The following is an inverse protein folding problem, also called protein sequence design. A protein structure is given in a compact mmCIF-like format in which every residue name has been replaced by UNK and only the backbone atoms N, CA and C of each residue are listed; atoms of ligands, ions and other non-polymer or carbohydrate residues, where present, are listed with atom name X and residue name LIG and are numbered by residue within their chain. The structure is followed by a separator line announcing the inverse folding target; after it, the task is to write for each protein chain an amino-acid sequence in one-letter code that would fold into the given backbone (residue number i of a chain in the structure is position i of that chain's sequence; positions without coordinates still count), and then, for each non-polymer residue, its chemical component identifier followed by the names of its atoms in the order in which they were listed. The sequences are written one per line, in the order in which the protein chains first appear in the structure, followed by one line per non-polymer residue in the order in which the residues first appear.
data_IF_425340442565
#
_entry.id   IF_425340442565
#
_cell.length_a   1.000
_cell.length_b   1.000
_cell.length_c   1.000
_cell.angle_alpha   90.00
_cell.angle_beta   90.00
_cell.angle_gamma   90.00
#
_symmetry.space_group_name_H-M   'P 1'
#
loop_
_entity.id
_entity.type
_entity.pdbx_description
1 polymer ?
#
# COMPACT_ATOMS: atom_id res chain seq x y z
N UNK A 1 18.99 -30.85 13.60
CA UNK A 1 19.23 -29.58 12.72
C UNK A 1 18.40 -30.20 11.51
N UNK A 2 17.20 -30.07 11.26
CA UNK A 2 16.53 -30.14 10.13
C UNK A 2 16.72 -29.43 8.87
N UNK A 3 17.13 -29.60 7.98
CA UNK A 3 17.16 -28.25 6.69
C UNK A 3 16.14 -28.43 6.29
N UNK A 4 15.03 -26.92 6.66
CA UNK A 4 13.99 -27.21 5.81
C UNK A 4 14.51 -26.82 4.70
N UNK A 5 14.21 -27.57 3.26
CA UNK A 5 14.48 -27.32 1.85
C UNK A 5 13.39 -26.23 1.63
N UNK A 6 14.26 -25.22 1.68
CA UNK A 6 13.30 -24.10 0.64
C UNK A 6 13.04 -24.53 -0.62
N UNK A 7 11.55 -25.05 -0.87
CA UNK A 7 11.27 -25.55 -1.75
C UNK A 7 11.42 -24.14 -2.85
N UNK A 8 12.04 -23.90 -3.51
CA UNK A 8 12.34 -22.90 -4.74
C UNK A 8 10.50 -22.96 -5.23
N UNK A 9 10.59 -21.45 -5.01
CA UNK A 9 8.71 -21.29 -5.71
C UNK A 9 8.78 -21.01 -6.84
N UNK A 10 7.84 -21.50 -7.67
CA UNK A 10 8.07 -21.45 -9.11
C UNK A 10 7.66 -19.84 -9.33
N UNK A 11 8.47 -18.91 -9.66
CA UNK A 11 8.29 -17.61 -10.42
C UNK A 11 8.47 -17.36 -11.57
N UNK A 12 7.23 -17.10 -12.28
CA UNK A 12 6.93 -17.49 -13.85
C UNK A 12 7.02 -16.06 -14.38
N UNK A 13 6.89 -15.19 -14.20
CA UNK A 13 7.07 -13.54 -14.55
C UNK A 13 8.38 -13.19 -13.54
N UNK A 14 9.17 -13.75 -13.08
CA UNK A 14 10.29 -13.36 -12.12
C UNK A 14 10.11 -12.29 -11.33
N UNK A 15 8.95 -12.07 -10.50
CA UNK A 15 8.61 -10.83 -9.40
C UNK A 15 9.87 -10.93 -8.70
N UNK A 16 10.03 -9.02 -8.46
CA UNK A 16 11.01 -8.67 -7.57
C UNK A 16 11.03 -7.44 -6.62
N UNK A 17 9.69 -7.49 -6.63
CA UNK A 17 9.13 -6.26 -5.94
C UNK A 17 7.91 -5.54 -6.32
N UNK A 18 7.70 -4.45 -5.56
CA UNK A 18 7.07 -3.53 -6.40
C UNK A 18 8.22 -1.98 -7.12
N UNK A 19 7.68 -1.50 -8.49
CA UNK A 19 8.66 -0.47 -8.76
C UNK A 19 8.17 0.88 -8.15
N UNK A 20 6.74 0.87 -8.69
CA UNK A 20 5.97 2.32 -8.51
C UNK A 20 4.63 2.09 -7.75
N UNK A 21 4.01 3.14 -7.73
CA UNK A 21 2.57 2.96 -7.59
C UNK A 21 2.46 4.46 -8.12
N UNK A 22 1.28 4.82 -9.03
CA UNK A 22 1.20 5.62 -9.80
C UNK A 22 -0.44 6.35 -9.32
N UNK A 23 -0.02 7.54 -9.28
CA UNK A 23 -1.42 8.62 -8.72
C UNK A 23 -2.20 9.44 -9.65
N UNK A 24 -3.03 9.74 -9.60
CA UNK A 24 -3.45 11.16 -10.64
C UNK A 24 -4.54 11.56 -9.77
N UNK A 25 -5.17 12.87 -10.02
CA UNK A 25 -6.07 13.89 -9.62
C UNK A 25 -6.93 14.15 -11.14
N UNK A 26 -8.30 14.71 -11.08
CA UNK A 26 -9.05 15.02 -11.78
C UNK A 26 -8.68 16.37 -12.60
N UNK A 27 -7.88 17.48 -12.17
CA UNK A 27 -7.74 18.48 -11.88
C UNK A 27 -6.18 19.05 -11.37
N UNK A 28 -5.70 20.30 -12.00
CA UNK A 28 -4.55 20.95 -11.59
C UNK A 28 -4.37 21.05 -10.59
N UNK A 29 -5.66 21.61 -9.58
CA UNK A 29 -5.57 22.01 -8.28
C UNK A 29 -5.16 20.45 -7.24
N UNK A 30 -5.83 19.40 -7.50
CA UNK A 30 -5.97 17.85 -7.25
C UNK A 30 -4.49 17.35 -7.27
N UNK A 31 -3.44 17.34 -8.83
CA UNK A 31 -2.18 17.49 -8.89
C UNK A 31 -1.62 18.10 -7.41
N UNK A 32 -1.42 19.34 -8.03
CA UNK A 32 -0.94 20.05 -7.02
C UNK A 32 -1.48 19.50 -5.07
N UNK A 33 -1.99 18.94 -4.76
CA UNK A 33 -2.46 18.59 -3.43
C UNK A 33 -1.47 17.08 -3.30
N UNK A 34 -1.59 16.67 -4.42
CA UNK A 34 -0.75 15.49 -4.64
C UNK A 34 0.32 15.79 -3.82
N UNK A 35 1.03 16.58 -4.91
CA UNK A 35 2.47 17.24 -4.78
C UNK A 35 2.42 17.57 -3.40
N UNK A 36 2.03 18.56 -3.07
CA UNK A 36 2.09 18.65 -1.54
C UNK A 36 1.88 17.69 -0.48
N UNK A 37 1.04 16.78 -0.68
CA UNK A 37 1.09 15.78 0.07
C UNK A 37 2.16 14.82 0.37
N UNK A 38 2.92 14.28 -0.91
CA UNK A 38 4.00 13.48 -1.04
C UNK A 38 5.55 14.53 -0.65
N UNK A 39 5.25 15.60 -0.66
CA UNK A 39 6.95 16.44 -0.40
C UNK A 39 6.48 16.04 1.54
N UNK A 40 5.38 16.62 1.86
CA UNK A 40 4.79 16.14 2.97
C UNK A 40 5.51 14.73 3.71
N UNK A 41 5.77 13.66 3.29
CA UNK A 41 5.53 12.60 3.42
C UNK A 41 7.26 12.47 3.40
N UNK A 42 8.02 13.35 3.33
CA UNK A 42 9.31 13.21 2.80
C UNK A 42 10.10 12.66 1.80
N UNK A 43 9.11 12.59 0.26
CA UNK A 43 9.54 12.67 -1.04
C UNK A 43 10.20 13.45 -1.24
N UNK A 44 11.41 13.56 -2.28
CA UNK A 44 11.43 14.41 -3.14
C UNK A 44 11.53 14.14 -5.06
N UNK A 45 10.79 15.29 -5.73
CA UNK A 45 10.59 15.28 -6.86
C UNK A 45 11.49 15.49 -7.35
N UNK A 46 12.42 14.29 -7.80
CA UNK A 46 14.21 13.65 -8.43
C UNK A 46 13.50 14.03 -10.05
N UNK A 47 12.64 13.87 -10.21
CA UNK A 47 12.64 14.32 -12.55
C UNK A 47 11.05 14.38 -12.83
N UNK A 48 11.21 15.20 -14.00
CA UNK A 48 9.86 14.94 -14.85
C UNK A 48 10.03 14.47 -16.21
N UNK A 49 8.77 13.51 -16.45
CA UNK A 49 8.80 12.88 -18.12
C UNK A 49 8.84 14.07 -18.89
N UNK A 50 10.06 13.76 -19.98
CA UNK A 50 10.40 14.27 -21.08
C UNK A 50 9.46 14.83 -21.65
N UNK A 51 8.01 14.31 -22.45
CA UNK A 51 7.14 14.76 -23.19
C UNK A 51 5.15 14.60 -22.66
N UNK A 52 5.47 14.16 -21.34
CA UNK A 52 4.39 14.64 -20.34
C UNK A 52 4.04 15.16 -19.05
N UNK A 53 3.08 15.32 -18.30
CA UNK A 53 2.73 15.88 -17.07
C UNK A 53 2.73 14.90 -16.49
N UNK A 54 3.83 14.35 -16.18
CA UNK A 54 4.25 13.12 -14.94
C UNK A 54 5.24 12.98 -14.40
N UNK A 55 5.24 13.39 -12.86
CA UNK A 55 6.56 13.78 -12.05
C UNK A 55 6.68 12.44 -11.61
N UNK A 56 7.97 12.15 -11.17
CA UNK A 56 8.69 11.03 -10.16
C UNK A 56 9.48 11.73 -9.01
N UNK A 57 8.37 11.08 -7.22
CA UNK A 57 8.83 11.74 -5.77
C UNK A 57 9.41 10.07 -5.81
N UNK A 58 10.30 10.35 -5.04
CA UNK A 58 11.64 9.30 -4.57
C UNK A 58 11.99 9.59 -3.20
N UNK A 59 11.78 8.48 -2.58
CA UNK A 59 12.49 8.23 -1.25
C UNK A 59 12.96 6.75 -0.36
N UNK A 60 14.40 6.38 -0.62
CA UNK A 60 15.29 5.39 -0.63
C UNK A 60 14.47 4.51 -1.88
N UNK A 61 13.90 2.70 -1.48
CA UNK A 61 13.50 2.36 -2.48
C UNK A 61 11.97 2.88 -2.87
N UNK A 62 11.39 3.68 -2.67
CA UNK A 62 9.98 4.18 -3.53
C UNK A 62 9.56 4.83 -4.44
N UNK A 63 9.08 4.58 -4.91
CA UNK A 63 9.01 5.36 -6.51
C UNK A 63 7.53 5.73 -6.23
N UNK A 64 7.07 7.20 -6.70
CA UNK A 64 5.61 7.22 -6.61
C UNK A 64 5.70 8.21 -8.06
N UNK A 65 5.03 7.85 -8.82
CA UNK A 65 4.93 8.25 -9.80
C UNK A 65 3.06 9.14 -9.66
N UNK A 66 3.65 10.56 -10.30
CA UNK A 66 2.36 11.59 -10.14
C UNK A 66 2.26 11.84 -11.79
N UNK A 67 0.80 11.41 -12.38
CA UNK A 67 0.69 11.94 -13.34
C UNK A 67 -0.57 12.60 -13.29
N UNK A 68 -0.51 13.74 -14.11
CA UNK A 68 -1.35 14.70 -14.39
C UNK A 68 -1.84 15.16 -15.85
N UNK A 69 -1.77 13.77 -16.74
CA UNK A 69 -2.21 14.27 -18.10
C UNK A 69 -3.47 14.14 -18.27
N UNK A 70 -3.99 14.95 -19.48
CA UNK A 70 -4.88 15.70 -19.43
C UNK A 70 -5.87 14.69 -20.34
N UNK A 71 -5.49 13.40 -20.55
CA UNK A 71 -6.67 12.92 -21.59
C UNK A 71 -5.75 10.96 -21.52
N UNK A 72 -6.16 10.34 -22.20
CA UNK A 72 -6.40 8.97 -22.02
C UNK A 72 -6.79 8.29 -20.79
N UNK A 73 -6.28 7.17 -20.58
CA UNK A 73 -6.58 6.14 -18.93
C UNK A 73 -6.47 6.72 -17.97
N UNK A 74 -5.46 7.26 -17.95
CA UNK A 74 -5.32 8.09 -16.46
C UNK A 74 -6.32 9.09 -16.15
N UNK A 75 -6.83 9.94 -16.91
CA UNK A 75 -7.30 11.17 -16.96
C UNK A 75 -9.23 10.40 -16.86
N UNK A 76 -9.18 9.44 -17.67
CA UNK A 76 -10.83 9.27 -17.36
C UNK A 76 -10.77 7.98 -15.97
N UNK A 77 -9.83 7.83 -15.69
CA UNK A 77 -9.72 6.97 -14.48
C UNK A 77 -9.67 8.03 -13.34
N UNK A 78 -9.42 9.18 -13.35
CA UNK A 78 -9.28 10.40 -12.28
C UNK A 78 -10.77 10.72 -12.25
N UNK A 79 -11.07 11.03 -13.43
CA UNK A 79 -12.95 11.64 -13.54
C UNK A 79 -13.88 10.54 -13.02
N UNK A 80 -13.61 9.18 -12.79
CA UNK A 80 -14.31 8.27 -12.36
C UNK A 80 -14.12 8.13 -11.21
N UNK A 81 -12.64 7.92 -9.92
CA UNK A 81 -12.55 7.97 -8.90
C UNK A 81 -11.85 9.05 -8.10
N UNK A 82 -12.17 10.25 -8.98
CA UNK A 82 -11.15 11.54 -8.01
C UNK A 82 -9.64 11.37 -8.18
N UNK A 83 -9.11 11.95 -6.87
CA UNK A 83 -7.78 11.63 -6.90
C UNK A 83 -7.39 9.87 -6.16
N UNK A 84 -6.53 9.37 -6.78
CA UNK A 84 -6.53 7.75 -6.77
C UNK A 84 -5.26 7.20 -7.09
N UNK A 85 -5.09 5.88 -6.95
CA UNK A 85 -3.82 5.30 -6.98
C UNK A 85 -3.99 4.62 -8.71
N UNK A 86 -4.09 5.19 -10.08
CA UNK A 86 -4.63 4.79 -11.26
C UNK A 86 -3.36 3.50 -11.44
N UNK A 87 -2.52 3.10 -10.99
CA UNK A 87 -1.73 2.47 -11.52
C UNK A 87 -0.26 1.67 -10.31
N UNK A 88 0.06 0.68 -10.33
CA UNK A 88 1.26 -0.07 -9.77
C UNK A 88 1.89 -0.66 -10.75
N UNK A 89 3.42 -0.82 -10.38
CA UNK A 89 4.26 -1.35 -11.00
C UNK A 89 5.06 -2.77 -10.35
N UNK A 90 5.27 -4.08 -11.16
CA UNK A 90 5.57 -4.93 -10.67
C UNK A 90 7.08 -4.88 -11.19
N UNK A 91 8.17 -4.88 -10.59
CA UNK A 91 9.53 -5.37 -10.94
C UNK A 91 9.38 -6.91 -11.50
N UNK A 92 10.02 -7.01 -12.75
CA UNK A 92 9.84 -8.60 -13.41
C UNK A 92 11.25 -8.88 -14.38
N UNK A 93 11.76 -10.02 -13.94
CA UNK A 93 12.60 -10.50 -14.71
C UNK A 93 13.23 -9.97 -16.56
N UNK A 94 11.82 -10.19 -17.15
CA UNK A 94 11.92 -10.20 -18.51
C UNK A 94 10.58 -9.23 -19.12
N UNK A 95 10.26 -8.04 -18.85
CA UNK A 95 9.07 -7.49 -18.90
C UNK A 95 8.53 -8.36 -20.46
N UNK A 96 9.07 -8.41 -21.46
CA UNK A 96 8.29 -9.36 -22.80
C UNK A 96 7.85 -10.60 -22.77
N UNK A 97 8.62 -11.54 -22.21
CA UNK A 97 8.09 -12.50 -21.70
C UNK A 97 7.44 -12.31 -20.44
N UNK A 98 7.12 -11.65 -19.57
CA UNK A 98 5.83 -11.67 -18.32
C UNK A 98 4.60 -11.10 -19.41
N UNK A 99 4.82 -10.05 -19.75
CA UNK A 99 3.37 -9.66 -20.91
C UNK A 99 2.78 -11.04 -21.49
N UNK A 100 3.67 -11.53 -22.07
CA UNK A 100 3.49 -12.72 -22.99
C UNK A 100 2.73 -13.89 -21.61
N UNK A 101 3.23 -14.31 -20.60
CA UNK A 101 2.90 -15.28 -19.83
C UNK A 101 1.66 -15.07 -19.53
N UNK A 102 1.37 -13.56 -18.90
CA UNK A 102 0.42 -13.63 -18.07
C UNK A 102 -0.98 -12.69 -19.11
N UNK A 103 -0.80 -12.76 -20.70
CA UNK A 103 -1.48 -12.66 -21.81
C UNK A 103 -2.06 -14.46 -21.68
N UNK A 104 -1.55 -14.96 -21.41
CA UNK A 104 -1.55 -16.83 -22.01
C UNK A 104 -2.35 -16.88 -20.81
N UNK A 105 -2.66 -16.04 -19.63
CA UNK A 105 -3.14 -16.87 -18.53
C UNK A 105 -4.81 -16.06 -18.28
N UNK A 106 -5.11 -14.98 -19.73
CA UNK A 106 -5.80 -14.20 -19.23
C UNK A 106 -6.05 -12.76 -19.16
N UNK A 107 -4.71 -12.43 -18.32
CA UNK A 107 -5.09 -11.14 -18.15
C UNK A 107 -4.92 -10.44 -19.44
N UNK A 108 -5.58 -8.87 -19.42
CA UNK A 108 -5.59 -8.17 -20.52
C UNK A 108 -4.79 -6.64 -20.72
N UNK A 109 -3.77 -7.63 -21.79
CA UNK A 109 -3.00 -6.42 -22.52
C UNK A 109 -4.01 -4.94 -22.90
N UNK A 110 -3.44 -4.38 -21.93
CA UNK A 110 -3.47 -2.97 -22.42
C UNK A 110 -2.56 -1.68 -23.75
N UNK A 111 -2.86 -1.55 -24.25
CA UNK A 111 -2.33 -0.92 -25.40
C UNK A 111 -0.80 0.49 -25.18
N UNK A 112 -0.29 -0.09 -25.99
CA UNK A 112 1.04 1.08 -25.85
C UNK A 112 0.59 2.40 -25.83
N UNK A 113 0.91 3.33 -24.69
CA UNK A 113 0.92 4.59 -24.91
C UNK A 113 2.40 5.65 -25.06
N UNK A 114 2.97 4.72 -25.18
CA UNK A 114 4.43 5.29 -25.58
C UNK A 114 4.39 6.12 -26.31
N UNK A 115 5.47 7.18 -27.06
CA UNK A 115 5.50 8.19 -27.70
C UNK A 115 6.84 7.82 -28.57
N UNK A 116 7.18 8.10 -30.01
CA UNK A 116 8.10 7.85 -30.32
C UNK A 116 9.36 7.85 -29.53
N UNK A 117 10.52 7.41 -29.03
CA UNK A 117 11.69 7.71 -28.41
C UNK A 117 11.57 7.35 -26.72
N UNK A 118 10.28 6.71 -26.18
CA UNK A 118 9.87 6.11 -25.04
C UNK A 118 9.77 4.97 -25.03
N UNK A 119 10.26 4.26 -23.68
CA UNK A 119 9.66 3.19 -23.53
C UNK A 119 8.08 2.61 -23.35
N UNK A 120 8.28 1.85 -23.82
CA UNK A 120 6.72 0.89 -23.89
C UNK A 120 7.12 -0.26 -22.82
N UNK A 121 6.53 0.29 -21.92
CA UNK A 121 6.16 -1.01 -20.52
C UNK A 121 5.27 -1.48 -20.99
N UNK A 122 5.11 -2.76 -20.90
CA UNK A 122 4.02 -3.63 -21.02
C UNK A 122 2.94 -2.96 -19.69
N UNK A 123 1.99 -3.43 -19.84
CA UNK A 123 0.72 -3.13 -18.34
C UNK A 123 -0.42 -3.97 -19.17
N UNK A 124 -1.20 -4.44 -17.85
CA UNK A 124 -2.60 -5.22 -17.80
C UNK A 124 -2.99 -4.64 -17.19
N UNK A 125 -4.75 -4.64 -17.85
CA UNK A 125 -5.81 -4.17 -16.75
C UNK A 125 -5.70 -5.01 -15.43
N UNK A 126 -6.19 -4.34 -14.42
CA UNK A 126 -6.16 -4.56 -12.68
C UNK A 126 -7.43 -4.09 -12.03
N UNK A 127 -7.16 -4.49 -10.65
CA UNK A 127 -8.08 -3.56 -9.68
C UNK A 127 -9.02 -1.89 -9.83
N UNK A 128 -9.94 -2.82 -10.31
CA UNK A 128 -10.95 -1.27 -10.64
C UNK A 128 -11.01 -1.00 -11.73
N UNK A 129 -9.94 -1.15 -12.71
CA UNK A 129 -9.76 -0.42 -14.12
C UNK A 129 -8.27 0.08 -14.14
N UNK A 130 -7.56 0.26 -12.95
CA UNK A 130 -6.14 0.39 -12.47
C UNK A 130 -5.07 -0.24 -13.73
N UNK A 131 -3.93 0.32 -13.91
CA UNK A 131 -3.35 -0.37 -14.02
C UNK A 131 -2.24 -0.83 -13.05
N UNK A 132 -1.75 -2.30 -14.30
CA UNK A 132 -0.77 -3.09 -13.68
C UNK A 132 0.32 -3.25 -14.53
N UNK A 133 1.74 -2.35 -14.31
CA UNK A 133 3.01 -2.40 -15.17
C UNK A 133 3.75 -3.24 -14.89
N UNK A 134 4.45 -3.82 -16.11
CA UNK A 134 5.53 -5.28 -15.59
C UNK A 134 7.27 -4.35 -16.15
N UNK A 135 8.04 -4.15 -15.09
CA UNK A 135 9.03 -3.43 -15.54
C UNK A 135 10.20 -3.94 -15.16
N UNK A 136 11.22 -4.29 -16.25
CA UNK A 136 12.31 -4.87 -15.83
C UNK A 136 14.04 -3.90 -16.20
N UNK A 137 13.16 -2.62 -15.96
CA UNK A 137 14.82 -1.85 -15.75
C UNK A 137 14.57 -0.92 -14.88
N UNK A 138 15.09 -1.93 -13.47
CA UNK A 138 15.27 -1.11 -12.49
C UNK A 138 16.33 -0.99 -11.58
N UNK A 139 16.74 -0.93 -10.51
CA UNK A 139 17.98 -0.52 -9.98
C UNK A 139 19.46 0.37 -10.62
N UNK A 140 20.35 -0.30 -11.55
CA UNK A 140 21.36 0.68 -11.75
C UNK A 140 20.86 1.36 -13.46
N UNK A 141 19.90 0.68 -13.58
CA UNK A 141 19.78 1.12 -15.51
C UNK A 141 18.14 1.17 -15.01
N UNK A 142 17.07 1.96 -14.54
CA UNK A 142 15.77 2.27 -14.58
C UNK A 142 15.62 2.96 -15.64
N UNK A 143 13.64 2.76 -15.81
CA UNK A 143 12.64 3.23 -17.06
C UNK A 143 13.02 4.92 -16.47
N UNK A 144 13.40 5.53 -15.69
CA UNK A 144 13.33 6.74 -15.04
C UNK A 144 15.00 7.27 -16.28
N UNK A 145 15.57 6.62 -16.31
CA UNK A 145 16.91 7.08 -17.04
C UNK A 145 17.03 7.30 -18.20
N UNK A 146 15.34 6.73 -18.68
CA UNK A 146 15.18 6.64 -20.63
C UNK A 146 13.86 7.96 -20.90
N UNK A 147 13.04 8.03 -19.42
CA UNK A 147 12.01 8.40 -20.37
C UNK A 147 11.82 10.00 -19.27
N UNK A 148 12.83 10.06 -18.05
CA UNK A 148 12.43 11.71 -17.66
C UNK A 148 13.80 12.06 -17.54
N UNK A 149 13.59 13.54 -17.22
CA UNK A 149 14.62 14.71 -17.11
C UNK A 149 15.05 14.52 -15.55
N UNK A 150 16.23 13.96 -14.87
CA UNK A 150 16.53 14.49 -13.35
C UNK A 150 16.75 16.20 -13.39
N UNK A 151 16.39 16.53 -11.78
CA UNK A 151 16.63 17.78 -11.70
C UNK A 151 17.71 18.14 -10.85
N UNK A 152 18.78 18.79 -11.09
CA UNK A 152 19.99 18.86 -11.08
C UNK A 152 19.86 19.08 -9.41
N UNK A 153 20.43 18.45 -8.58
CA UNK A 153 21.34 18.63 -7.28
C UNK A 153 20.09 17.85 -6.63
N UNK A 154 19.06 17.16 -6.68
CA UNK A 154 17.93 16.61 -6.07
C UNK A 154 18.22 14.89 -6.31
N UNK A 155 17.94 14.53 -4.86
CA UNK A 155 18.24 12.80 -4.66
C UNK A 155 16.81 12.37 -3.50
N UNK A 156 16.96 11.15 -3.52
CA UNK A 156 15.85 10.12 -3.07
C UNK A 156 15.92 10.52 -1.70
N UNK A 157 17.15 10.82 -1.21
CA UNK A 157 17.15 10.67 0.30
C UNK A 157 17.41 12.80 0.91
N UNK A 158 17.28 13.48 0.07
CA UNK A 158 16.97 14.66 0.28
C UNK A 158 16.55 15.22 1.56
N UNK A 159 14.66 14.94 1.39
CA UNK A 159 13.56 15.15 2.41
C UNK A 159 13.78 13.62 3.21
N UNK A 160 14.37 13.09 3.01
CA UNK A 160 13.87 11.17 3.74
C UNK A 160 13.70 11.48 5.02
N UNK A 161 12.81 10.36 5.14
CA UNK A 161 12.49 10.56 7.06
C UNK A 161 12.20 9.47 7.56
N UNK A 162 12.57 8.68 6.67
CA UNK A 162 13.43 7.04 7.17
C UNK A 162 12.06 6.18 6.56
N UNK A 163 11.53 6.36 5.63
CA UNK A 163 10.37 5.84 4.67
C UNK A 163 11.22 4.67 3.73
N UNK A 164 11.78 3.35 3.53
CA UNK A 164 12.43 2.57 3.03
C UNK A 164 12.20 2.10 1.62
N UNK A 165 10.71 1.10 1.81
CA UNK A 165 10.08 0.75 0.52
C UNK A 165 8.87 0.28 0.52
N UNK A 166 8.34 -0.43 -0.31
CA UNK A 166 6.35 -0.65 -0.15
C UNK A 166 6.44 -1.93 0.39
N UNK A 167 5.78 -2.30 1.55
CA UNK A 167 5.59 -3.37 2.38
C UNK A 167 4.56 -4.24 1.63
N UNK A 168 3.46 -3.48 1.41
CA UNK A 168 2.14 -3.99 0.46
C UNK A 168 1.34 -2.98 0.28
N UNK A 169 0.39 -3.15 -0.66
CA UNK A 169 -0.90 -2.56 -1.50
C UNK A 169 -2.37 -3.06 -0.77
N UNK A 170 -2.70 -2.77 -0.22
CA UNK A 170 -4.15 -3.39 0.30
C UNK A 170 -5.16 -2.93 -0.93
N UNK A 171 -6.28 -4.16 -1.53
CA UNK A 171 -7.34 -3.72 -1.92
C UNK A 171 -8.59 -3.87 -1.41
N UNK A 172 -8.87 -2.85 -1.41
CA UNK A 172 -11.10 -3.28 -1.23
C UNK A 172 -11.52 -3.93 -2.76
N UNK A 173 -11.85 -4.90 -2.33
CA UNK A 173 -13.01 -5.50 -3.20
C UNK A 173 -14.62 -5.25 -2.81
N UNK A 174 -15.76 -5.18 -3.88
CA UNK A 174 -16.63 -5.56 -4.19
C UNK A 174 -17.05 -7.24 -3.23
N UNK A 175 -18.26 -6.94 -2.66
CA UNK A 175 -18.49 -8.48 -2.20
C UNK A 175 -18.73 -9.72 -3.15
N UNK A 176 -18.10 -11.00 -2.78
CA UNK A 176 -17.80 -11.71 -3.70
C UNK A 176 -16.69 -11.66 -5.27
N UNK A 177 -15.82 -10.46 -4.94
CA UNK A 177 -15.10 -10.30 -5.44
C UNK A 177 -13.91 -10.98 -5.62
N UNK A 178 -13.63 -11.14 -4.01
CA UNK A 178 -12.34 -11.56 -3.28
C UNK A 178 -11.38 -12.74 -3.96
N UNK A 179 -12.28 -13.95 -4.47
CA UNK A 179 -11.71 -15.25 -4.98
C UNK A 179 -11.52 -14.73 -6.68
N UNK A 180 -12.16 -14.03 -7.11
CA UNK A 180 -11.80 -13.25 -8.41
C UNK A 180 -10.23 -12.48 -8.76
N UNK A 181 -10.06 -11.44 -7.82
CA UNK A 181 -9.23 -11.06 -7.58
C UNK A 181 -7.99 -11.56 -7.04
N UNK A 182 -8.13 -12.28 -6.11
CA UNK A 182 -6.97 -13.58 -5.53
C UNK A 182 -6.33 -14.59 -6.43
N UNK A 183 -7.29 -15.17 -7.24
CA UNK A 183 -7.54 -15.58 -8.52
C UNK A 183 -6.62 -15.05 -9.32
N UNK A 184 -6.82 -13.83 -9.90
CA UNK A 184 -6.07 -12.97 -10.50
C UNK A 184 -4.45 -13.20 -10.56
N UNK A 185 -4.26 -12.60 -9.53
CA UNK A 185 -2.72 -12.67 -8.81
C UNK A 185 -2.25 -14.03 -9.06
N UNK A 186 -3.14 -14.97 -8.37
CA UNK A 186 -2.32 -16.83 -8.63
C UNK A 186 -2.24 -16.99 -9.82
N UNK A 187 -2.67 -17.12 -11.02
CA UNK A 187 -2.85 -17.35 -12.43
C UNK A 187 -1.44 -15.89 -13.10
N UNK A 188 -1.58 -14.95 -13.27
CA UNK A 188 -0.79 -14.40 -13.66
C UNK A 188 0.64 -13.84 -13.28
N UNK A 189 0.83 -14.48 -12.05
CA UNK A 189 2.24 -14.30 -10.97
C UNK A 189 2.70 -15.58 -10.03
N UNK A 190 1.88 -16.17 -10.27
CA UNK A 190 2.11 -17.39 -8.80
C UNK A 190 1.55 -17.00 -7.63
N UNK A 191 0.93 -16.26 -7.29
CA UNK A 191 0.81 -15.39 -5.90
C UNK A 191 0.26 -16.93 -4.88
N UNK A 192 0.29 -16.67 -3.61
CA UNK A 192 -0.34 -17.31 -2.45
C UNK A 192 -0.86 -16.80 -1.48
N UNK A 193 -1.74 -17.42 -1.23
CA UNK A 193 -2.26 -17.16 0.29
C UNK A 193 -1.58 -17.27 1.44
N UNK A 194 -1.06 -16.45 2.04
CA UNK A 194 -0.20 -16.44 3.28
C UNK A 194 -0.89 -16.60 4.33
N UNK A 195 -2.26 -15.54 3.99
CA UNK A 195 -3.18 -15.56 5.99
C UNK A 195 -4.65 -15.47 5.38
N UNK A 196 -5.39 -15.77 5.86
CA UNK A 196 -6.66 -15.33 5.67
C UNK A 196 -7.34 -15.27 7.28
N UNK A 197 -8.27 -14.10 7.29
CA UNK A 197 -8.74 -13.72 8.07
C UNK A 197 -10.36 -13.15 8.31
N UNK A 198 -11.18 -13.86 9.17
CA UNK A 198 -12.47 -13.36 9.14
C UNK A 198 -12.45 -12.97 10.34
N UNK A 199 -12.74 -11.03 10.05
CA UNK A 199 -12.80 -10.50 11.72
C UNK A 199 -14.22 -9.68 11.45
N UNK A 200 -14.74 -10.31 12.49
CA UNK A 200 -16.12 -10.14 13.38
C UNK A 200 -15.98 -9.11 14.11
N UNK A 201 -16.75 -7.52 13.83
CA UNK A 201 -16.51 -6.82 14.95
C UNK A 201 -18.01 -6.85 15.47
N UNK A 202 -18.53 -6.33 16.48
CA UNK A 202 -19.77 -6.20 17.60
C UNK A 202 -20.77 -5.94 15.98
N UNK A 203 -20.37 -4.86 15.13
CA UNK A 203 -21.28 -4.15 14.31
C UNK A 203 -20.93 -4.26 13.03
N UNK A 204 -19.86 -4.63 13.17
CA UNK A 204 -19.09 -4.80 11.50
C UNK A 204 -18.29 -6.05 11.09
N UNK A 205 -18.42 -6.41 10.05
CA UNK A 205 -17.29 -7.28 9.42
C UNK A 205 -16.24 -7.29 8.03
N UNK A 206 -15.25 -7.83 8.04
CA UNK A 206 -14.40 -7.75 6.81
C UNK A 206 -13.98 -9.24 7.04
N UNK A 207 -13.47 -9.68 5.60
CA UNK A 207 -12.54 -10.58 5.38
C UNK A 207 -11.54 -10.49 4.38
N UNK A 208 -10.52 -10.80 5.06
CA UNK A 208 -9.04 -10.62 4.19
C UNK A 208 -8.48 -11.75 4.00
N UNK A 209 -7.71 -11.39 2.88
CA UNK A 209 -7.08 -12.46 2.26
C UNK A 209 -5.63 -12.06 2.25
N UNK A 210 -4.62 -12.28 2.62
CA UNK A 210 -3.21 -11.81 2.29
C UNK A 210 -2.08 -12.15 0.99
N UNK A 211 -2.04 -12.35 0.21
CA UNK A 211 -1.44 -13.03 -0.85
C UNK A 211 0.27 -12.22 -0.99
N UNK A 212 0.74 -13.20 -1.15
CA UNK A 212 2.62 -12.95 -1.43
C UNK A 212 2.75 -13.36 -3.13
N UNK A 213 3.78 -12.39 -3.60
CA UNK A 213 4.35 -12.98 -4.56
C UNK A 213 5.28 -14.08 -4.70
N UNK A 214 5.64 -15.16 -5.29
CA UNK A 214 6.99 -15.87 -5.02
C UNK A 214 7.99 -15.63 -4.72
N UNK A 215 8.52 -13.80 -5.08
CA UNK A 215 9.75 -13.80 -4.65
C UNK A 215 9.49 -12.83 -3.12
N UNK A 216 8.76 -12.76 -2.20
CA UNK A 216 8.05 -12.76 -0.89
C UNK A 216 8.06 -11.39 -0.52
N UNK A 217 8.37 -10.28 -1.74
CA UNK A 217 8.64 -8.99 -1.70
C UNK A 217 7.02 -7.92 -2.29
N UNK A 218 6.29 -8.69 -2.49
CA UNK A 218 5.40 -8.13 -2.97
C UNK A 218 4.20 -8.98 -2.63
N UNK A 219 3.15 -8.03 -1.60
CA UNK A 219 2.38 -8.77 -0.67
C UNK A 219 0.91 -7.48 -1.19
N UNK A 220 -0.29 -8.07 -0.91
CA UNK A 220 -1.64 -7.54 -1.78
C UNK A 220 -2.44 -8.27 -0.62
N UNK A 221 -2.72 -7.81 0.41
CA UNK A 221 -3.77 -7.90 0.97
C UNK A 221 -5.76 -7.44 0.33
N UNK A 222 -6.46 -8.49 0.57
CA UNK A 222 -7.42 -8.31 -0.87
C UNK A 222 -8.39 -8.45 0.43
N UNK A 223 -9.64 -7.11 0.66
CA UNK A 223 -10.58 -7.01 1.66
C UNK A 223 -11.83 -6.83 0.99
N UNK A 224 -12.57 -7.74 1.37
CA UNK A 224 -13.88 -7.88 1.68
C UNK A 224 -14.90 -7.91 2.54
N UNK A 225 -16.16 -6.84 2.38
CA UNK A 225 -16.89 -6.17 3.38
C UNK A 225 -17.79 -7.98 3.73
N UNK A 226 -17.78 -8.25 5.04
CA UNK A 226 -18.94 -8.81 5.30
C UNK A 226 -20.38 -8.75 5.42
N UNK A 227 -20.28 -6.87 5.34
CA UNK A 227 -21.94 -5.98 5.53
C UNK A 227 -21.98 -5.25 4.43
N UNK A 228 -23.25 -4.29 5.01
CA UNK A 228 -23.23 -3.34 4.45
C UNK A 228 -22.73 -1.97 5.26
N UNK A 229 -22.77 -2.01 6.09
CA UNK A 229 -22.15 -1.04 6.64
C UNK A 229 -20.58 -0.90 7.33
N UNK A 230 -19.96 -1.94 7.07
CA UNK A 230 -18.29 -1.62 6.90
C UNK A 230 -17.85 -0.41 5.94
N UNK A 231 -16.53 -0.20 6.51
CA UNK A 231 -15.71 0.73 5.68
C UNK A 231 -15.09 0.42 4.35
N UNK A 232 -15.79 -1.09 4.33
CA UNK A 232 -15.17 -1.41 2.68
C UNK A 232 -16.05 -0.75 1.86
N UNK A 233 -17.14 -1.12 2.40
CA UNK A 233 -18.35 -0.54 1.55
C UNK A 233 -18.27 0.74 1.64
N UNK A 234 -18.51 1.25 2.68
CA UNK A 234 -18.00 3.08 2.31
C UNK A 234 -16.77 4.08 1.68
N UNK A 235 -15.65 2.28 1.58
CA UNK A 235 -15.12 3.01 0.63
C UNK A 235 -14.84 2.78 -1.11
N UNK A 236 -15.84 1.56 -1.05
CA UNK A 236 -16.11 1.19 -2.54
C UNK A 236 -17.30 2.48 -2.90
N UNK A 237 -18.15 3.26 -2.27
CA UNK A 237 -19.11 4.11 -2.80
C UNK A 237 -18.31 5.10 -2.89
N UNK A 238 -17.29 6.00 -1.85
CA UNK A 238 -16.48 6.77 -2.47
C UNK A 238 -16.03 7.02 -3.44
N UNK A 239 -15.17 5.59 -3.40
CA UNK A 239 -14.35 5.74 -4.71
C UNK A 239 -14.77 5.47 -5.93
N UNK A 240 -15.71 4.97 -6.12
CA UNK A 240 -16.96 4.30 -7.08
C UNK A 240 -16.45 3.28 -8.27
N UNK A 241 -15.98 2.52 -6.91
CA UNK A 241 -15.78 1.25 -7.22
C UNK A 241 -14.72 0.19 -6.43
N UNK A 242 -13.87 -0.45 -6.84
CA UNK A 242 -12.89 -0.94 -6.62
C UNK A 242 -11.55 -0.56 -6.57
N UNK A 243 -10.13 -1.12 -5.64
CA UNK A 243 -8.96 -0.27 -5.94
C UNK A 243 -7.98 -0.54 -4.43
N UNK A 244 -7.23 0.32 -4.77
CA UNK A 244 -6.02 0.26 -3.58
C UNK A 244 -6.74 1.57 -2.64
N UNK A 245 -6.95 0.58 -1.34
CA UNK A 245 -7.13 1.78 -0.06
C UNK A 245 -6.10 2.16 0.38
N UNK A 246 -4.74 0.97 0.59
CA UNK A 246 -3.60 2.25 1.08
C UNK A 246 -2.55 1.38 1.06
N UNK A 247 -1.71 2.03 1.31
CA UNK A 247 0.05 1.57 0.61
C UNK A 247 1.15 1.64 1.96
N UNK A 248 1.14 0.75 2.20
CA UNK A 248 2.16 0.50 3.51
C UNK A 248 3.28 0.59 3.28
N UNK A 249 4.11 1.66 3.85
CA UNK A 249 5.29 1.87 3.80
C UNK A 249 6.45 1.52 4.93
N UNK A 250 7.63 1.12 4.56
CA UNK A 250 8.43 0.12 5.39
C UNK A 250 9.03 1.33 6.41
N UNK A 251 9.80 1.45 7.83
CA UNK A 251 10.70 2.00 8.70
C UNK A 251 11.61 1.20 9.20
N UNK A 252 12.58 1.61 9.64
CA UNK A 252 13.18 0.89 10.54
C UNK A 252 13.15 1.50 11.86
N UNK A 253 12.82 2.84 11.56
CA UNK A 253 12.35 3.26 13.47
C UNK A 253 11.44 4.33 13.07
N UNK A 254 10.09 3.78 13.81
CA UNK A 254 8.91 4.45 13.39
C UNK A 254 8.04 5.12 14.04
N UNK A 255 8.84 5.51 15.37
CA UNK A 255 8.71 6.35 16.51
C UNK A 255 9.64 7.69 15.64
N UNK A 256 10.84 7.79 15.25
CA UNK A 256 11.54 9.05 14.57
C UNK A 256 10.62 9.37 13.05
N UNK A 257 10.31 8.15 12.39
CA UNK A 257 9.45 8.68 11.25
C UNK A 257 8.32 9.42 11.38
N UNK A 258 7.20 9.19 12.63
CA UNK A 258 6.05 9.62 12.59
C UNK A 258 6.72 10.86 13.30
N UNK A 259 7.00 11.39 14.07
CA UNK A 259 7.51 12.49 14.78
C UNK A 259 7.86 13.57 13.59
N UNK A 260 9.02 12.69 12.45
CA UNK A 260 9.40 13.67 11.28
C UNK A 260 7.76 13.72 10.65
N UNK A 261 7.38 13.16 10.06
CA UNK A 261 6.07 13.18 9.73
C UNK A 261 5.04 14.09 10.07
N UNK A 262 4.90 14.22 11.26
CA UNK A 262 3.90 15.30 12.04
C UNK A 262 4.16 16.78 12.06
N UNK A 263 5.55 16.68 11.98
CA UNK A 263 6.61 18.02 12.11
C UNK A 263 6.65 18.53 10.40
N UNK A 264 6.07 17.77 9.59
CA UNK A 264 6.13 18.36 8.02
C UNK A 264 4.33 18.17 7.75
N UNK A 265 3.68 18.17 9.12
CA UNK A 265 2.24 18.37 8.75
C UNK A 265 1.50 16.86 8.13
N UNK A 266 1.75 15.93 7.86
CA UNK A 266 0.76 15.04 8.39
C UNK A 266 -0.17 14.13 9.30
N UNK A 267 -1.23 13.93 9.44
CA UNK A 267 -2.20 13.98 10.12
C UNK A 267 -2.30 12.60 9.83
N UNK A 268 -2.42 11.63 11.44
CA UNK A 268 -2.67 10.30 11.73
C UNK A 268 -3.82 10.18 12.32
N UNK A 269 -4.56 8.69 12.07
CA UNK A 269 -5.59 8.09 12.77
C UNK A 269 -5.01 8.54 14.47
N UNK A 270 -5.96 8.27 15.03
CA UNK A 270 -5.58 8.73 16.98
C UNK A 270 -6.08 7.46 17.28
N UNK A 271 -5.40 6.87 18.18
CA UNK A 271 -6.27 5.39 19.11
C UNK A 271 -6.80 5.81 20.62
N UNK A 272 -7.33 5.24 21.24
CA UNK A 272 -8.32 5.86 22.34
C UNK A 272 -7.09 5.24 23.70
N UNK A 273 -6.74 5.87 24.52
CA UNK A 273 -5.93 5.54 25.54
C UNK A 273 -6.39 3.89 26.28
N UNK A 274 -7.35 3.62 26.37
CA UNK A 274 -7.58 1.94 26.31
C UNK A 274 -7.38 0.83 25.51
N UNK A 275 -6.80 1.23 24.49
CA UNK A 275 -5.94 0.40 23.56
C UNK A 275 -4.40 0.02 24.58
N UNK A 276 -4.11 1.05 24.87
CA UNK A 276 -2.80 1.61 25.70
C UNK A 276 -2.46 0.47 27.10
N UNK A 277 -3.65 0.47 27.25
CA UNK A 277 -4.00 -0.04 28.75
C UNK A 277 -4.01 -1.58 28.90
N UNK A 278 -3.85 -2.15 27.64
CA UNK A 278 -4.36 -3.51 26.89
C UNK A 278 -2.55 -4.13 26.62
N UNK A 279 -1.82 -3.10 26.21
CA UNK A 279 -0.92 -3.83 25.52
C UNK A 279 0.19 -4.61 26.27
N UNK A 280 0.63 -4.30 27.58
CA UNK A 280 1.77 -5.27 28.33
C UNK A 280 1.09 -6.53 27.99
N UNK A 281 -0.39 -6.32 28.38
CA UNK A 281 -1.27 -7.73 28.79
C UNK A 281 -1.35 -9.12 27.26
N UNK A 282 -1.57 -8.22 26.41
CA UNK A 282 -1.96 -8.40 25.03
C UNK A 282 -0.31 -8.89 24.06
N UNK A 283 0.67 -8.30 24.39
CA UNK A 283 1.77 -8.39 23.72
C UNK A 283 3.25 -8.43 24.96
N UNK A 284 2.48 -9.41 26.06
CA UNK A 284 3.65 -9.25 26.76
C UNK A 284 5.24 -9.54 26.11
N UNK A 285 5.94 -8.43 27.39
CA UNK A 285 7.59 -8.59 26.83
C UNK A 285 7.95 -7.75 25.66
N UNK A 286 6.83 -6.94 24.79
CA UNK A 286 7.30 -7.00 23.49
C UNK A 286 8.53 -5.49 23.94
N UNK A 287 9.06 -4.86 25.03
CA UNK A 287 9.95 -4.45 25.17
C UNK A 287 10.07 -3.01 24.72
N UNK A 288 8.91 -2.49 24.10
CA UNK A 288 8.73 -1.03 23.21
C UNK A 288 8.31 0.16 24.43
N UNK A 289 7.95 1.09 24.31
CA UNK A 289 8.28 2.40 26.06
C UNK A 289 6.73 2.41 25.38
N UNK A 290 5.42 2.11 26.37
CA UNK A 290 4.23 2.10 26.17
C UNK A 290 3.81 3.70 26.05
N UNK A 291 4.75 4.54 26.78
CA UNK A 291 4.75 6.40 26.52
C UNK A 291 4.93 6.80 25.25
N UNK A 292 5.77 6.49 24.67
CA UNK A 292 5.77 6.82 22.96
C UNK A 292 5.01 6.13 21.77
N UNK A 293 4.87 4.52 22.45
CA UNK A 293 3.43 4.16 21.56
C UNK A 293 2.28 4.78 22.17
N UNK A 294 1.76 5.37 23.06
CA UNK A 294 0.72 6.31 23.32
C UNK A 294 0.91 7.56 22.79
N UNK A 295 1.82 8.19 23.22
CA UNK A 295 1.97 9.84 22.74
C UNK A 295 1.25 9.88 21.06
N UNK A 296 2.50 8.62 20.24
CA UNK A 296 2.54 8.66 18.78
C UNK A 296 1.06 8.12 17.80
N UNK A 297 0.35 7.30 19.15
CA UNK A 297 -0.90 6.94 18.54
C UNK A 297 -0.43 5.57 17.87
N UNK A 298 0.81 5.12 17.98
CA UNK A 298 1.14 3.65 17.83
C UNK A 298 1.01 2.56 18.00
N UNK A 299 0.54 1.23 17.09
CA UNK A 299 0.18 0.34 17.31
C UNK A 299 0.52 -0.62 17.50
N UNK A 300 0.98 -1.93 18.18
CA UNK A 300 1.70 -3.05 18.32
C UNK A 300 0.81 -4.26 18.38
N UNK A 301 0.96 -5.45 17.20
CA UNK A 301 0.70 -6.59 17.20
C UNK A 301 1.93 -7.63 17.08
N UNK A 302 1.80 -8.92 17.54
CA UNK A 302 2.70 -10.29 17.69
C UNK A 302 2.67 -10.88 19.00
N UNK A 303 3.46 -11.63 18.82
CA UNK A 303 4.50 -12.23 19.89
C UNK A 303 5.76 -12.51 19.89
N UNK A 304 6.55 -11.47 20.96
CA UNK A 304 7.99 -11.49 21.40
C UNK A 304 8.93 -12.65 21.35
N UNK A 305 7.96 -13.73 21.99
CA UNK A 305 8.46 -15.24 22.08
C UNK A 305 8.55 -16.01 21.02
N UNK A 306 7.66 -16.04 19.84
CA UNK A 306 7.75 -16.36 18.56
C UNK A 306 8.05 -15.77 17.41
N UNK A 307 6.78 -15.11 16.84
CA UNK A 307 7.42 -14.64 15.63
C UNK A 307 7.62 -12.91 15.48
N UNK A 308 7.62 -12.53 16.56
CA UNK A 308 8.46 -11.11 17.26
C UNK A 308 7.51 -10.49 17.37
N UNK A 309 7.57 -8.67 16.87
CA UNK A 309 6.56 -7.94 17.07
C UNK A 309 5.96 -7.32 15.72
N UNK A 310 5.09 -6.32 15.56
CA UNK A 310 5.10 -5.43 14.39
C UNK A 310 4.17 -4.10 15.05
N UNK A 311 4.94 -2.73 14.59
CA UNK A 311 4.50 -1.50 15.01
C UNK A 311 3.92 -0.60 13.62
N UNK A 312 2.66 -0.52 13.88
CA UNK A 312 2.12 0.49 12.52
C UNK A 312 1.37 1.34 13.14
N UNK A 313 0.82 2.53 12.06
CA UNK A 313 0.38 3.55 12.78
C UNK A 313 -0.66 4.35 11.00
N UNK A 314 -1.54 4.79 10.64
CA UNK A 314 -1.81 4.96 9.94
C UNK A 314 -2.60 6.49 9.49
N UNK A 315 -2.28 7.24 8.76
CA UNK A 315 -2.64 8.39 8.39
C UNK A 315 -4.32 8.66 8.26
N UNK A 316 -4.95 9.48 8.25
CA UNK A 316 -6.49 9.79 8.06
C UNK A 316 -6.15 9.77 6.57
N UNK A 317 -7.46 9.31 5.78
CA UNK A 317 -7.92 9.30 4.37
C UNK A 317 -6.67 10.73 3.57
N UNK A 318 -6.33 10.36 2.45
CA UNK A 318 -5.61 11.90 2.23
C UNK A 318 -5.55 11.85 0.56
N UNK A 319 -5.99 10.57 -0.08
CA UNK A 319 -5.92 11.06 -0.86
C UNK A 319 -7.47 10.08 -1.82
N UNK A 320 -8.52 10.86 -1.68
CA UNK A 320 -10.38 10.53 -1.63
C UNK A 320 -10.28 9.38 0.01
N UNK A 321 -10.70 8.34 -0.62
CA UNK A 321 -10.75 7.61 0.38
C UNK A 321 -9.55 6.74 1.34
N UNK A 322 -8.43 7.14 0.39
CA UNK A 322 -6.68 6.60 0.35
C UNK A 322 -6.06 6.84 1.49
N UNK A 323 -5.14 6.19 1.80
CA UNK A 323 -4.65 6.60 3.13
C UNK A 323 -3.15 5.91 3.17
N UNK A 324 -1.97 6.27 3.83
CA UNK A 324 -0.82 5.34 4.21
C UNK A 324 -1.05 4.67 5.81
N UNK A 325 -0.03 3.22 5.57
CA UNK A 325 0.26 2.59 6.43
C UNK A 325 1.93 3.03 6.40
N UNK A 326 2.40 3.00 8.13
CA UNK A 326 3.86 3.59 8.34
C UNK A 326 3.55 2.00 9.35
N UNK A 327 4.59 1.39 8.43
CA UNK A 327 5.25 -0.01 9.85
C UNK A 327 6.55 -0.45 9.80
N UNK A 328 6.78 -1.22 10.98
CA UNK A 328 7.95 -1.62 10.89
C UNK A 328 8.12 -2.44 12.10
N UNK A 329 8.57 -3.68 11.43
CA UNK A 329 9.14 -5.44 11.29
C UNK A 329 9.76 -5.55 12.10
N UNK A 330 9.67 -5.95 14.02
CA UNK A 330 10.84 -6.43 14.11
C UNK A 330 10.36 -7.99 14.76
N UNK A 331 10.80 -8.83 13.40
CA UNK A 331 10.68 -10.30 13.34
C UNK A 331 9.29 -10.80 12.20
N UNK A 332 7.66 -9.99 13.20
CA UNK A 332 7.02 -9.97 12.49
C UNK A 332 6.17 -10.17 10.88
N UNK A 333 5.67 -11.23 10.71
CA UNK A 333 5.02 -10.96 8.72
C UNK A 333 4.26 -10.72 8.61
N UNK A 334 3.43 -10.56 10.18
CA UNK A 334 1.68 -10.45 9.92
C UNK A 334 1.47 -8.96 9.77
N UNK A 335 0.54 -8.64 9.63
CA UNK A 335 -0.53 -7.24 9.08
C UNK A 335 -1.53 -6.07 10.35
N UNK A 336 -1.21 -6.76 10.86
CA UNK A 336 -1.76 -6.17 12.73
C UNK A 336 -2.90 -6.73 12.81
N UNK A 337 -3.24 -8.17 12.82
CA UNK A 337 -4.87 -8.66 12.57
C UNK A 337 -5.11 -8.53 13.95
N UNK A 338 -4.13 -8.53 15.02
CA UNK A 338 -4.51 -8.28 16.60
C UNK A 338 -5.23 -7.04 16.66
N UNK A 339 -4.54 -6.16 16.42
CA UNK A 339 -4.39 -4.53 16.41
C UNK A 339 -6.30 -4.03 15.85
N UNK A 340 -6.36 -4.99 14.82
CA UNK A 340 -8.44 -4.87 14.57
C UNK A 340 -8.93 -5.35 15.28
N UNK A 341 -9.20 -5.92 16.02
CA UNK A 341 -9.81 -6.54 17.16
C UNK A 341 -9.77 -5.58 18.73
N UNK A 342 -7.98 -5.75 19.18
CA UNK A 342 -8.16 -4.74 19.93
C UNK A 342 -7.94 -3.21 19.91
N UNK A 343 -8.04 -2.82 18.35
CA UNK A 343 -8.73 -1.34 18.42
C UNK A 343 -10.09 -0.67 18.82
N UNK A 344 -11.09 -1.90 17.98
CA UNK A 344 -12.79 -2.34 18.16
C UNK A 344 -13.09 -2.33 19.68
N UNK A 345 -12.02 -3.20 20.07
CA UNK A 345 -12.79 -3.15 21.77
C UNK A 345 -12.42 -2.03 22.79
N UNK A 346 -11.25 -1.29 22.04
CA UNK A 346 -10.77 -0.30 22.72
C UNK A 346 -11.73 1.17 22.26
N UNK A 347 -12.16 1.13 20.99
CA UNK A 347 -13.15 2.40 21.13
C UNK A 347 -14.35 2.29 21.57
N UNK A 348 -15.24 1.08 21.61
CA UNK A 348 -16.27 0.92 22.46
C UNK A 348 -16.56 0.71 23.93
N UNK A 349 -15.02 0.55 24.35
CA UNK A 349 -14.39 0.83 26.10
C UNK A 349 -14.56 2.28 26.46
N UNK A 350 -13.86 3.50 25.13
CA UNK A 350 -13.90 4.38 25.49
C UNK A 350 -15.14 5.20 25.45
N UNK A 351 -16.11 4.72 24.31
CA UNK A 351 -17.57 5.00 23.90
C UNK A 351 -18.26 4.99 25.33
N UNK A 352 -18.22 3.42 26.00
CA UNK A 352 -18.79 3.39 27.40
C UNK A 352 -18.41 4.21 28.30
N UNK A 353 -17.19 4.84 28.53
CA UNK A 353 -16.37 5.43 29.52
C UNK A 353 -17.39 7.04 29.13
N UNK A 354 -17.47 7.67 27.99
CA UNK A 354 -17.49 8.97 27.62
C UNK A 354 -19.66 8.71 27.71
N UNK A 355 -19.84 7.88 28.15
CA UNK A 355 -21.36 7.82 27.88
C UNK A 355 -22.24 7.81 26.95
N UNK A 356 -21.45 7.15 25.69
CA UNK A 356 -22.15 7.19 24.28
C UNK A 356 -22.74 6.15 24.16
N UNK A 357 -22.62 5.19 24.85
CA UNK A 357 -23.15 3.77 24.64
C UNK A 357 -22.92 2.82 25.79
N UNK A 358 -24.50 2.65 26.35
CA UNK A 358 -24.53 1.76 27.37
C UNK A 358 -23.67 0.72 27.56
N UNK A 359 -22.82 0.23 28.43
CA UNK A 359 -22.95 -1.73 28.97
C UNK A 359 -24.29 -2.14 29.42
N UNK A 360 -24.47 -3.30 28.21
CA UNK A 360 -25.74 -3.91 28.36
C UNK A 360 -25.33 -5.62 28.52
#
# INVERSE_FOLDING_TARGET
MNAVTKIEQHNPIGTDGFEFVEFTAPDAKGIEQLRQLFTGMGFTETAKHRSKEVFLFQQNDINIVLNGSPTGHVHEFARKHGPSACAMAFRVKNAAQAAAYVESQGAKLVGSHANFGELNIPCVEGIGGSLLYLVDRYGDKSIYDVDFEFIEGRSATDNAVGLLCIDHLTHNVKRGQMDVWSGFYERIANFREIRYFDIEGKLTGLLSRAMTAPCGKIRIPINESADDKSQIEEFIREYHGEGIQHIALTTENIYETVRQLRANGVDFMTTPDTYYEKVDTRVAGHGESLQDLRELSILIDGAPGDDGILLQIFTNTVIGPIFFEIIQRKGNQGFGEGNFKALFESIEEDQIRRGVISDQ
#
